data_IF_449260115592
#
_entry.id   IF_449260115592
#
_cell.length_a   1.000
_cell.length_b   1.000
_cell.length_c   1.000
_cell.angle_alpha   90.00
_cell.angle_beta   90.00
_cell.angle_gamma   90.00
#
_symmetry.space_group_name_H-M   'P 1'
#
loop_
_entity.id
_entity.type
_entity.pdbx_description
1 polymer ?
#
# COMPACT_ATOMS: atom_id res chain seq x y z
N UNK A 1 -6.72 -24.29 29.49
CA UNK A 1 -7.96 -23.45 28.71
C UNK A 1 -7.60 -21.89 29.18
N UNK A 2 -7.01 -20.87 28.45
CA UNK A 2 -6.27 -19.88 28.73
C UNK A 2 -7.49 -18.91 29.40
N UNK A 3 -7.36 -18.07 30.95
CA UNK A 3 -8.11 -17.22 30.87
C UNK A 3 -8.10 -15.89 29.81
N UNK A 4 -7.40 -15.88 28.99
CA UNK A 4 -7.35 -14.86 27.95
C UNK A 4 -8.37 -15.14 26.99
N UNK A 5 -8.39 -16.51 26.67
CA UNK A 5 -9.62 -16.40 25.92
C UNK A 5 -11.10 -16.16 26.39
N UNK A 6 -11.48 -16.17 27.81
CA UNK A 6 -12.74 -15.89 28.15
C UNK A 6 -12.55 -14.16 28.51
N UNK A 7 -11.38 -13.53 28.26
CA UNK A 7 -11.77 -12.15 28.16
C UNK A 7 -12.20 -11.66 26.84
N UNK A 8 -13.27 -10.67 26.74
CA UNK A 8 -13.96 -10.15 25.93
C UNK A 8 -13.26 -8.99 25.08
N UNK A 9 -11.24 -9.40 24.38
CA UNK A 9 -10.80 -8.65 24.05
C UNK A 9 -11.04 -8.00 22.68
N UNK A 10 -11.96 -8.86 22.37
CA UNK A 10 -12.72 -7.85 20.96
C UNK A 10 -13.53 -6.78 21.05
N UNK A 11 -14.29 -6.51 22.40
CA UNK A 11 -15.38 -5.62 22.52
C UNK A 11 -14.37 -4.04 23.14
N UNK A 12 -13.44 -4.75 23.79
CA UNK A 12 -12.47 -3.77 24.05
C UNK A 12 -11.48 -3.00 23.16
N UNK A 13 -11.85 -3.35 21.91
CA UNK A 13 -10.62 -3.39 20.90
C UNK A 13 -11.80 -2.55 20.16
N UNK A 14 -13.07 -2.83 19.70
CA UNK A 14 -14.14 -2.10 19.06
C UNK A 14 -13.87 -0.98 19.47
N UNK A 15 -14.18 -0.44 21.02
CA UNK A 15 -14.53 0.54 21.88
C UNK A 15 -13.24 1.64 21.44
N UNK A 16 -11.90 0.78 21.49
CA UNK A 16 -10.77 1.32 21.56
C UNK A 16 -10.18 2.27 20.05
N UNK A 17 -10.84 0.99 19.04
CA UNK A 17 -10.77 1.96 17.32
C UNK A 17 -11.96 2.90 17.39
N UNK A 18 -13.26 2.94 18.26
CA UNK A 18 -13.79 3.74 17.74
C UNK A 18 -13.89 5.01 18.81
N UNK A 19 -13.02 5.38 20.06
CA UNK A 19 -12.68 6.52 20.97
C UNK A 19 -11.82 6.92 20.21
N UNK A 20 -10.29 6.09 19.83
CA UNK A 20 -9.20 6.86 19.80
C UNK A 20 -8.95 7.36 18.12
N UNK A 21 -9.43 6.03 17.72
CA UNK A 21 -9.06 6.22 16.05
C UNK A 21 -10.30 6.96 14.97
N UNK A 22 -11.57 6.63 15.41
CA UNK A 22 -12.26 7.79 14.64
C UNK A 22 -12.57 8.87 15.52
N UNK A 23 -12.75 9.04 16.48
CA UNK A 23 -13.35 10.19 16.95
C UNK A 23 -12.09 10.87 17.62
N UNK A 24 -10.58 10.33 17.75
CA UNK A 24 -9.48 11.05 18.63
C UNK A 24 -10.00 11.54 19.66
N UNK A 25 -10.34 10.63 20.78
CA UNK A 25 -11.12 10.83 21.97
C UNK A 25 -10.16 10.14 22.84
N UNK A 26 -8.91 10.80 23.54
CA UNK A 26 -7.84 10.34 24.47
C UNK A 26 -8.10 10.11 26.30
N UNK A 27 -9.40 10.32 26.09
CA UNK A 27 -9.60 10.55 28.10
C UNK A 27 -9.43 9.22 28.56
N UNK A 28 -9.38 8.28 27.98
CA UNK A 28 -9.58 6.60 28.40
C UNK A 28 -8.70 6.55 27.84
N UNK A 29 -7.63 6.85 27.23
CA UNK A 29 -6.55 6.29 26.13
C UNK A 29 -5.30 5.05 27.56
N UNK A 30 -5.64 5.23 28.84
CA UNK A 30 -4.91 4.69 29.73
C UNK A 30 -5.67 2.91 30.52
N UNK A 31 -6.87 2.99 29.84
CA UNK A 31 -7.66 2.48 29.83
C UNK A 31 -7.82 1.09 28.88
N UNK A 32 -7.14 1.57 27.41
CA UNK A 32 -6.52 0.40 26.65
C UNK A 32 -5.50 0.06 26.20
N UNK A 33 -4.43 1.19 26.44
CA UNK A 33 -3.46 0.42 26.45
C UNK A 33 -2.18 0.41 27.52
N UNK A 34 -1.56 -0.85 27.38
CA UNK A 34 -0.58 -0.92 28.00
C UNK A 34 0.51 0.32 28.39
N UNK A 35 1.23 0.57 29.30
CA UNK A 35 2.21 1.69 29.72
C UNK A 35 3.60 2.03 28.43
N UNK A 36 3.58 0.86 28.15
CA UNK A 36 4.49 0.94 26.67
C UNK A 36 3.81 -0.05 25.75
N UNK A 37 3.75 0.24 24.65
CA UNK A 37 3.26 -0.01 23.24
C UNK A 37 4.09 -0.26 22.27
N UNK A 38 4.47 -1.23 21.19
CA UNK A 38 5.31 -1.89 20.48
C UNK A 38 5.05 -2.30 18.97
N UNK A 39 4.87 -0.62 18.15
CA UNK A 39 5.03 -0.91 17.34
C UNK A 39 6.02 -2.08 16.32
N UNK A 40 5.11 -2.96 16.34
CA UNK A 40 6.82 -4.29 16.07
C UNK A 40 6.26 -4.41 14.22
N UNK A 41 5.42 -4.27 13.01
CA UNK A 41 5.42 -4.06 12.28
C UNK A 41 4.30 -3.29 11.96
N UNK A 42 4.63 -2.26 10.73
CA UNK A 42 4.06 -1.26 9.88
C UNK A 42 4.64 -0.36 8.65
N UNK A 43 4.56 -1.46 7.59
CA UNK A 43 5.68 -0.83 6.81
C UNK A 43 5.01 0.75 6.19
N UNK A 44 5.97 1.45 6.43
CA UNK A 44 5.96 2.91 6.40
C UNK A 44 5.17 3.78 7.60
N UNK A 45 5.30 3.62 8.35
CA UNK A 45 4.97 3.98 9.58
C UNK A 45 6.54 4.89 10.27
N UNK A 46 6.80 5.73 10.53
CA UNK A 46 7.75 6.17 11.52
C UNK A 46 8.09 6.13 12.64
N UNK A 47 6.99 5.10 13.08
CA UNK A 47 7.16 4.57 15.10
C UNK A 47 7.81 3.18 14.08
N UNK A 48 7.46 2.53 13.37
CA UNK A 48 8.38 1.36 13.14
C UNK A 48 9.33 0.45 13.64
N UNK A 49 9.18 -0.33 14.60
CA UNK A 49 9.96 -1.31 15.38
C UNK A 49 10.08 -0.79 16.59
N UNK A 50 10.13 0.45 17.02
CA UNK A 50 9.71 1.72 18.19
C UNK A 50 8.99 1.28 19.83
N UNK A 51 9.18 1.25 20.74
CA UNK A 51 8.26 0.92 21.71
C UNK A 51 7.98 2.43 22.59
N UNK A 52 6.59 2.83 22.21
CA UNK A 52 6.22 3.80 22.54
C UNK A 52 5.44 4.12 23.84
N UNK A 53 5.34 5.06 24.34
CA UNK A 53 4.27 5.32 25.53
C UNK A 53 3.06 6.03 25.12
N UNK A 54 2.60 6.02 26.47
CA UNK A 54 1.09 7.21 25.80
C UNK A 54 1.23 8.23 25.21
N UNK A 55 1.79 9.15 25.39
CA UNK A 55 2.15 10.42 24.63
C UNK A 55 2.53 10.00 23.26
N UNK A 56 3.44 9.91 22.95
CA UNK A 56 4.01 9.36 21.77
C UNK A 56 3.01 8.97 21.08
N UNK A 57 2.44 7.43 21.52
CA UNK A 57 0.62 6.92 20.86
C UNK A 57 0.08 8.06 20.15
N UNK A 58 -0.30 8.68 20.94
CA UNK A 58 -1.16 10.25 21.40
C UNK A 58 -0.80 11.06 20.01
N UNK A 59 0.26 11.49 19.74
CA UNK A 59 1.18 12.21 18.75
C UNK A 59 0.88 11.14 17.31
N UNK A 60 1.18 9.83 17.55
CA UNK A 60 1.14 8.88 16.23
C UNK A 60 -0.43 9.01 15.59
N UNK A 61 -1.41 9.18 16.30
CA UNK A 61 -2.86 9.01 16.25
C UNK A 61 -3.28 10.73 15.69
N UNK A 62 -2.63 11.56 16.31
CA UNK A 62 -2.98 12.78 15.85
C UNK A 62 -1.69 13.25 14.42
N UNK A 63 -0.98 13.18 14.02
CA UNK A 63 -0.48 12.87 12.95
C UNK A 63 -1.24 11.90 12.14
N UNK A 64 -2.00 10.62 11.69
CA UNK A 64 -2.93 10.78 10.77
C UNK A 64 -4.11 11.34 10.92
N UNK A 65 -4.78 11.63 12.10
CA UNK A 65 -5.63 12.62 11.86
C UNK A 65 -5.84 14.15 11.39
N UNK A 66 -4.37 14.56 11.71
CA UNK A 66 -4.27 15.82 10.33
C UNK A 66 -4.08 16.05 9.05
N UNK A 67 -3.73 14.69 8.63
CA UNK A 67 -3.70 13.90 7.23
C UNK A 67 -5.26 13.42 6.39
N UNK A 68 -6.14 13.22 7.62
CA UNK A 68 -7.23 12.44 7.58
C UNK A 68 -8.08 12.91 8.18
N UNK A 69 -8.69 13.79 8.74
CA UNK A 69 -9.46 14.61 9.67
C UNK A 69 -10.98 13.77 9.89
N UNK A 70 -11.30 12.92 9.07
CA UNK A 70 -12.65 12.58 8.57
C UNK A 70 -12.67 11.00 9.00
N UNK A 71 -11.23 11.07 9.36
CA UNK A 71 -10.77 9.10 9.32
C UNK A 71 -11.66 8.09 10.21
N UNK A 72 -12.25 7.26 9.36
CA UNK A 72 -13.15 6.13 9.73
C UNK A 72 -12.68 5.12 9.97
N UNK A 73 -12.28 3.86 10.36
CA UNK A 73 -12.07 2.50 10.10
C UNK A 73 -13.42 1.77 10.91
N UNK A 74 -13.75 0.76 10.29
CA UNK A 74 -14.91 -0.18 10.07
C UNK A 74 -14.38 -1.49 10.73
N UNK A 75 -14.52 -1.92 11.48
CA UNK A 75 -14.04 -3.67 11.65
C UNK A 75 -14.77 -4.55 11.04
N UNK A 76 -14.52 -5.50 10.17
CA UNK A 76 -14.84 -6.62 9.57
C UNK A 76 -15.08 -7.96 9.63
N UNK A 77 -13.42 -8.00 9.90
CA UNK A 77 -13.61 -9.63 10.71
C UNK A 77 -12.66 -9.68 11.80
N UNK A 78 -13.11 -10.29 13.08
CA UNK A 78 -11.96 -10.11 14.57
C UNK A 78 -11.89 -11.71 14.37
N UNK A 79 -10.40 -12.25 14.76
CA UNK A 79 -10.12 -13.91 15.36
C UNK A 79 -10.04 -13.35 16.45
N UNK A 80 -9.69 -13.92 17.25
CA UNK A 80 -9.09 -13.94 18.98
C UNK A 80 -8.31 -15.44 19.16
N UNK A 81 -7.34 -14.89 19.83
CA UNK A 81 -6.49 -16.40 19.99
C UNK A 81 -5.47 -15.61 20.80
N UNK A 82 -4.82 -16.57 21.84
CA UNK A 82 -3.95 -16.66 22.45
C UNK A 82 -3.11 -15.03 23.13
N UNK A 83 -4.23 -14.15 23.65
CA UNK A 83 -3.72 -13.04 23.80
C UNK A 83 -3.78 -12.28 22.54
N UNK A 84 -4.08 -12.74 21.22
CA UNK A 84 -3.51 -11.86 20.29
C UNK A 84 -5.41 -11.84 19.43
N UNK A 85 -5.62 -10.54 19.26
CA UNK A 85 -6.63 -10.24 18.15
C UNK A 85 -6.08 -9.53 16.67
N UNK A 86 -6.81 -10.45 15.43
CA UNK A 86 -6.82 -10.02 14.77
C UNK A 86 -7.88 -9.85 14.01
N UNK A 87 -7.66 -8.54 13.23
CA UNK A 87 -8.82 -7.62 12.63
C UNK A 87 -8.39 -7.23 11.13
N UNK A 88 -9.98 -7.81 10.05
CA UNK A 88 -9.61 -7.16 8.93
C UNK A 88 -10.65 -5.57 8.99
N UNK A 89 -9.81 -4.70 8.30
CA UNK A 89 -11.02 -3.46 8.63
C UNK A 89 -10.71 -2.82 7.34
N UNK A 90 -11.49 -1.76 7.32
CA UNK A 90 -11.78 -0.68 6.10
C UNK A 90 -11.58 0.62 6.66
N UNK A 91 -10.85 1.15 5.91
CA UNK A 91 -10.43 2.90 6.29
C UNK A 91 -10.65 3.88 5.55
N UNK A 92 -11.66 4.65 5.51
CA UNK A 92 -11.88 5.51 4.85
C UNK A 92 -11.59 6.70 5.09
N UNK A 93 -11.64 7.92 4.01
CA UNK A 93 -11.41 8.95 4.64
C UNK A 93 -11.15 10.12 3.24
N UNK A 94 -10.99 11.63 3.55
CA UNK A 94 -10.62 12.38 2.66
C UNK A 94 -9.24 12.80 2.70
N UNK A 95 -8.16 13.10 1.96
CA UNK A 95 -6.83 13.83 1.98
C UNK A 95 -6.87 14.67 1.99
N UNK A 96 -7.36 15.61 3.49
CA UNK A 96 -7.22 17.06 3.36
C UNK A 96 -5.96 17.46 4.50
N UNK A 97 -4.87 17.03 4.90
CA UNK A 97 -4.12 17.54 5.37
C UNK A 97 -2.60 17.01 4.88
N UNK A 98 -1.83 17.82 5.04
CA UNK A 98 -0.43 17.35 4.05
C UNK A 98 0.05 15.81 4.25
N UNK A 99 0.99 14.74 4.02
CA UNK A 99 1.42 13.75 4.40
C UNK A 99 3.22 14.07 3.98
N UNK A 100 4.37 13.63 3.98
CA UNK A 100 5.42 13.53 3.86
C UNK A 100 5.67 13.25 1.57
N UNK A 101 6.21 14.47 1.08
CA UNK A 101 6.19 14.88 -0.32
C UNK A 101 4.89 14.29 -0.71
N UNK A 102 3.72 14.23 0.13
CA UNK A 102 2.50 14.38 -0.88
C UNK A 102 1.12 15.07 -0.26
N UNK A 103 1.14 16.65 -0.78
CA UNK A 103 0.71 17.40 -0.46
C UNK A 103 -1.33 17.17 -0.35
N UNK A 104 -2.06 17.45 0.36
CA UNK A 104 -3.55 17.56 0.81
C UNK A 104 -3.88 17.68 -0.74
N UNK A 105 -4.75 16.06 -1.39
CA UNK A 105 -5.57 16.42 -2.35
C UNK A 105 -6.80 17.02 -2.86
N UNK A 106 -7.54 16.70 -1.55
CA UNK A 106 -8.77 16.75 -1.52
C UNK A 106 -9.85 15.79 -1.95
N UNK A 107 -9.29 14.75 -1.92
CA UNK A 107 -10.05 13.32 -2.87
C UNK A 107 -10.40 12.34 -1.60
N UNK A 108 -11.43 11.94 -1.53
CA UNK A 108 -11.76 10.34 -0.60
C UNK A 108 -10.64 9.31 -1.52
N UNK A 109 -11.00 8.25 -0.06
CA UNK A 109 -10.49 7.40 -0.50
C UNK A 109 -11.29 6.04 0.21
N UNK A 110 -10.79 4.99 0.18
CA UNK A 110 -11.27 3.66 0.54
C UNK A 110 -10.36 2.85 0.78
N UNK A 111 -9.48 2.34 1.66
CA UNK A 111 -8.57 0.91 1.57
C UNK A 111 -8.97 -0.15 2.78
N UNK A 112 -8.48 -0.96 2.56
CA UNK A 112 -8.44 -2.16 3.43
C UNK A 112 -7.13 -2.49 4.20
N UNK A 113 -7.09 -3.14 5.45
CA UNK A 113 -6.05 -3.53 6.06
C UNK A 113 -6.10 -4.74 6.96
N UNK A 114 -5.09 -4.99 7.93
CA UNK A 114 -4.96 -6.29 8.57
C UNK A 114 -3.85 -6.47 9.84
N UNK A 115 -4.67 -6.35 10.90
CA UNK A 115 -4.08 -6.07 12.07
C UNK A 115 -3.99 -7.20 12.89
N UNK A 116 -2.84 -7.39 13.73
CA UNK A 116 -2.34 -8.23 14.76
C UNK A 116 -2.20 -7.02 15.44
N UNK A 117 -3.29 -7.65 16.69
CA UNK A 117 -2.98 -6.47 18.49
C UNK A 117 -2.99 -7.63 19.41
N UNK A 118 -1.81 -7.26 19.90
CA UNK A 118 -1.22 -8.22 21.02
C UNK A 118 -1.32 -7.43 21.97
N UNK A 119 -1.83 -8.15 23.35
CA UNK A 119 -2.32 -7.90 24.37
C UNK A 119 -1.81 -8.50 25.84
N UNK A 120 -1.35 -7.67 26.61
CA UNK A 120 -0.82 -8.28 27.99
C UNK A 120 -2.34 -7.86 29.14
N UNK A 121 -3.24 -9.25 29.71
CA UNK A 121 -4.07 -9.49 30.30
C UNK A 121 -5.17 -8.58 29.58
N UNK A 122 -5.63 -7.29 29.82
CA UNK A 122 -6.73 -6.34 29.01
C UNK A 122 -6.19 -5.32 28.28
N UNK A 123 -5.08 -4.87 27.98
CA UNK A 123 -4.19 -3.85 27.04
C UNK A 123 -3.86 -4.14 26.33
N UNK A 124 -4.09 -3.38 25.44
CA UNK A 124 -3.02 -3.30 24.25
C UNK A 124 -1.32 -3.17 24.29
N UNK A 125 -0.64 -4.27 23.71
CA UNK A 125 0.80 -3.91 24.32
C UNK A 125 1.09 -3.54 22.60
N UNK A 126 0.97 -3.72 21.64
CA UNK A 126 1.26 -3.82 20.55
C UNK A 126 0.70 -4.00 19.33
N UNK A 127 0.96 -3.65 17.82
CA UNK A 127 0.55 -4.63 16.90
C UNK A 127 1.39 -4.58 16.01
N UNK A 128 1.13 -5.86 14.95
CA UNK A 128 1.79 -5.99 13.61
C UNK A 128 0.87 -5.49 12.44
N UNK A 129 0.85 -4.74 11.39
CA UNK A 129 -0.34 -4.37 10.63
C UNK A 129 0.16 -4.36 9.09
N UNK A 130 -0.03 -4.31 7.93
CA UNK A 130 -0.07 -4.52 6.77
C UNK A 130 -1.70 -3.61 6.21
N UNK A 131 -1.37 -2.39 5.45
CA UNK A 131 -2.18 -1.59 4.84
C UNK A 131 -1.99 -1.78 3.71
N UNK A 132 -3.39 -1.62 2.52
CA UNK A 132 -3.06 -1.40 1.16
C UNK A 132 -2.44 0.35 0.43
N UNK A 133 -1.27 0.72 0.59
CA UNK A 133 -0.95 1.97 0.73
C UNK A 133 -1.07 2.02 -0.41
N UNK A 134 -0.80 1.25 -1.43
CA UNK A 134 -0.66 0.97 -2.81
C UNK A 134 -2.19 0.94 -3.66
N UNK A 135 -2.82 1.00 -2.87
CA UNK A 135 -4.55 1.51 -3.37
C UNK A 135 -4.79 2.85 -2.65
N UNK A 136 -4.26 3.02 -1.43
CA UNK A 136 -4.62 4.80 -1.34
C UNK A 136 -4.08 5.39 -2.23
N UNK A 137 -2.50 5.48 -2.68
CA UNK A 137 -1.98 6.51 -3.37
C UNK A 137 -2.50 6.09 -5.33
N UNK A 138 -3.18 5.02 -5.53
CA UNK A 138 -3.84 5.31 -6.89
C UNK A 138 -5.10 5.53 -6.79
N UNK A 139 -6.06 5.82 -5.20
CA UNK A 139 -6.73 6.80 -5.08
C UNK A 139 -6.21 8.22 -5.49
N UNK A 140 -6.00 8.78 -3.94
CA UNK A 140 -5.40 10.20 -4.13
C UNK A 140 -4.51 10.55 -4.87
N UNK A 141 -4.22 10.02 -5.75
CA UNK A 141 -2.83 10.59 -6.80
C UNK A 141 -3.88 11.22 -7.97
N UNK A 142 -3.35 12.64 -8.52
CA UNK A 142 -3.85 12.64 -9.69
C UNK A 142 -3.15 11.88 -10.82
N UNK A 143 -3.35 10.49 -11.02
CA UNK A 143 -3.33 9.94 -12.32
C UNK A 143 -3.92 11.22 -13.54
N UNK A 144 -2.77 12.26 -13.59
CA UNK A 144 -2.84 13.14 -15.33
C UNK A 144 -2.44 12.26 -15.85
N UNK A 145 -3.62 10.95 -16.48
CA UNK A 145 -3.33 10.15 -17.54
C UNK A 145 -3.78 11.09 -18.66
N UNK A 146 -2.44 12.55 -19.06
CA UNK A 146 -3.05 12.99 -20.68
C UNK A 146 -2.27 12.37 -21.59
N UNK A 147 -4.03 11.13 -21.71
CA UNK A 147 -3.99 10.79 -22.93
C UNK A 147 -4.12 11.50 -23.85
N UNK A 148 -3.38 11.83 -24.76
CA UNK A 148 -3.93 12.77 -26.18
C UNK A 148 -4.21 10.83 -27.03
N UNK A 149 -4.89 10.61 -27.17
CA UNK A 149 -5.65 9.56 -28.07
C UNK A 149 -6.04 10.71 -29.34
N UNK A 150 -4.91 10.60 -30.19
CA UNK A 150 -5.24 10.80 -32.04
C UNK A 150 -5.88 9.79 -32.73
N UNK A 151 -6.99 10.05 -32.89
CA UNK A 151 -8.11 9.73 -34.37
C UNK A 151 -8.27 8.66 -34.03
N UNK A 152 -9.72 8.31 -33.62
CA UNK A 152 -10.69 7.64 -34.95
C UNK A 152 -11.83 8.11 -35.06
N UNK A 153 -12.04 8.88 -35.77
CA UNK A 153 -13.43 9.30 -36.43
C UNK A 153 -14.24 8.25 -36.60
N UNK A 154 -15.54 7.99 -36.09
CA UNK A 154 -16.74 7.18 -36.62
C UNK A 154 -17.20 6.97 -37.62
N UNK A 155 -17.55 5.47 -38.27
CA UNK A 155 -18.57 5.71 -38.77
C UNK A 155 -19.37 4.24 -37.39
N UNK A 156 -21.08 4.80 -37.55
CA UNK A 156 -21.69 3.31 -36.84
C UNK A 156 -21.90 2.40 -38.10
N UNK A 157 -22.32 1.35 -37.97
CA UNK A 157 -23.24 0.34 -37.91
C UNK A 157 -23.64 -0.83 -37.24
N UNK A 158 -24.84 -1.39 -37.09
CA UNK A 158 -25.19 -1.96 -35.83
C UNK A 158 -24.80 -3.85 -36.22
N UNK A 159 -24.37 -4.53 -34.99
CA UNK A 159 -24.44 -5.90 -35.32
C UNK A 159 -23.85 -6.52 -34.06
N UNK A 160 -24.66 -7.46 -33.07
CA UNK A 160 -24.71 -7.82 -31.89
C UNK A 160 -23.51 -8.49 -30.68
N UNK A 161 -23.76 -8.48 -29.64
CA UNK A 161 -22.69 -8.49 -28.81
C UNK A 161 -22.27 -10.58 -28.79
N UNK A 162 -21.69 -10.76 -28.76
CA UNK A 162 -21.32 -12.17 -28.45
C UNK A 162 -20.24 -12.39 -27.19
N UNK A 163 -20.81 -12.83 -26.34
CA UNK A 163 -19.56 -12.67 -25.12
C UNK A 163 -18.26 -13.68 -24.96
N UNK A 164 -18.42 -14.21 -25.36
CA UNK A 164 -17.64 -15.53 -25.86
C UNK A 164 -16.29 -15.36 -25.68
N UNK A 165 -15.71 -14.05 -26.56
CA UNK A 165 -14.40 -14.03 -26.91
C UNK A 165 -13.53 -13.11 -25.93
N UNK A 166 -14.35 -12.38 -25.32
CA UNK A 166 -13.75 -11.27 -23.97
C UNK A 166 -13.50 -12.54 -23.10
N UNK A 167 -14.10 -13.37 -22.57
CA UNK A 167 -13.54 -14.48 -21.69
C UNK A 167 -12.66 -15.19 -21.75
N UNK A 168 -11.96 -15.15 -23.00
CA UNK A 168 -10.93 -15.79 -23.65
C UNK A 168 -9.24 -14.82 -23.06
N UNK A 169 -9.53 -13.63 -23.74
CA UNK A 169 -8.52 -12.75 -23.37
C UNK A 169 -8.50 -12.47 -22.01
N UNK A 170 -9.17 -12.41 -20.79
CA UNK A 170 -8.89 -11.91 -19.60
C UNK A 170 -8.05 -13.29 -18.79
N UNK A 171 -8.20 -14.27 -19.25
CA UNK A 171 -7.71 -15.59 -18.44
C UNK A 171 -6.12 -15.51 -18.90
N UNK A 172 -5.68 -14.57 -20.05
CA UNK A 172 -4.38 -14.81 -20.43
C UNK A 172 -3.38 -13.77 -19.32
N UNK A 173 -4.01 -12.46 -19.25
CA UNK A 173 -3.79 -11.33 -18.48
C UNK A 173 -3.86 -11.56 -17.02
N UNK A 174 -4.63 -12.35 -16.57
CA UNK A 174 -4.57 -12.53 -14.81
C UNK A 174 -3.32 -12.95 -13.90
N UNK A 175 -2.18 -13.85 -14.74
CA UNK A 175 -1.19 -14.36 -14.58
C UNK A 175 0.14 -13.50 -14.87
N UNK A 176 0.19 -12.32 -15.69
CA UNK A 176 0.99 -11.78 -15.99
C UNK A 176 1.80 -10.98 -14.87
N UNK A 177 2.63 -11.20 -14.61
CA UNK A 177 3.44 -9.99 -13.60
C UNK A 177 3.15 -8.40 -13.81
N UNK A 178 3.65 -8.77 -14.98
CA UNK A 178 3.62 -7.32 -15.12
C UNK A 178 1.78 -6.68 -15.22
N UNK A 179 0.98 -6.95 -14.85
CA UNK A 179 -0.67 -6.52 -15.42
C UNK A 179 -0.57 -5.35 -14.28
N UNK A 180 -0.90 -4.22 -14.82
CA UNK A 180 -0.71 -2.95 -14.18
C UNK A 180 1.01 -1.94 -14.10
N UNK A 181 1.29 -3.07 -14.36
CA UNK A 181 3.17 -1.97 -14.46
C UNK A 181 3.22 -1.46 -15.76
N UNK A 182 3.40 -0.07 -15.53
CA UNK A 182 3.79 0.57 -16.70
C UNK A 182 5.19 0.43 -16.92
N UNK A 183 5.68 0.74 -17.80
CA UNK A 183 7.50 0.94 -18.17
C UNK A 183 7.93 1.87 -17.38
N UNK A 184 7.97 3.40 -16.90
CA UNK A 184 7.83 4.20 -16.44
C UNK A 184 8.04 3.50 -14.97
N UNK A 185 7.18 2.87 -14.30
CA UNK A 185 7.17 2.31 -13.01
C UNK A 185 8.67 1.24 -13.06
N UNK A 186 8.86 0.21 -13.94
CA UNK A 186 9.62 -0.50 -14.02
C UNK A 186 11.14 0.09 -14.09
N UNK A 187 11.17 1.13 -14.99
CA UNK A 187 12.43 1.53 -15.10
C UNK A 187 12.90 3.00 -14.37
N UNK A 188 12.38 3.24 -12.93
CA UNK A 188 12.35 3.86 -12.14
C UNK A 188 12.66 2.87 -10.89
N UNK A 189 11.71 1.58 -10.50
CA UNK A 189 12.27 0.94 -9.81
C UNK A 189 13.26 0.35 -9.83
N UNK A 190 13.57 -0.24 -10.91
CA UNK A 190 15.20 -0.91 -11.36
C UNK A 190 16.05 -0.12 -11.45
N UNK A 191 15.75 1.16 -11.55
CA UNK A 191 16.72 2.41 -10.73
C UNK A 191 17.28 2.82 -9.09
N UNK A 192 16.09 2.95 -8.79
CA UNK A 192 16.38 2.73 -7.26
C UNK A 192 16.92 1.61 -6.54
N UNK A 193 16.19 0.24 -7.08
CA UNK A 193 17.24 -0.86 -6.67
C UNK A 193 18.50 -1.28 -7.28
N UNK A 194 18.89 -1.04 -8.33
CA UNK A 194 20.32 -1.04 -9.06
C UNK A 194 21.24 -0.09 -8.92
N UNK A 195 20.41 1.79 -9.22
CA UNK A 195 21.39 2.49 -9.64
C UNK A 195 22.07 2.36 -11.23
N UNK A 196 22.09 3.63 -11.67
CA UNK A 196 22.22 3.77 -13.44
C UNK A 196 23.04 2.50 -14.14
N UNK A 197 24.57 2.92 -13.43
CA UNK A 197 25.85 2.08 -13.42
C UNK A 197 25.49 0.74 -13.43
N UNK A 198 24.99 -0.13 -12.51
CA UNK A 198 24.74 -1.44 -12.44
C UNK A 198 23.99 -1.67 -13.71
N UNK A 199 22.50 -1.06 -13.74
CA UNK A 199 21.84 -1.49 -15.01
C UNK A 199 22.16 -1.35 -16.11
N UNK A 200 23.16 -0.38 -16.54
CA UNK A 200 24.60 -0.27 -17.84
C UNK A 200 24.65 -1.08 -18.19
N UNK A 201 25.32 -1.97 -16.94
CA UNK A 201 26.28 -3.19 -16.82
C UNK A 201 25.39 -4.08 -17.39
N UNK A 202 24.38 -4.37 -16.35
CA UNK A 202 22.84 -5.60 -16.79
C UNK A 202 22.52 -5.46 -18.37
N UNK A 203 22.24 -4.27 -18.75
CA UNK A 203 21.75 -3.80 -20.00
C UNK A 203 21.95 -3.05 -20.79
N UNK A 204 22.88 -3.19 -21.67
CA UNK A 204 24.22 -2.49 -22.28
C UNK A 204 23.21 -1.99 -23.69
N UNK A 205 22.41 -0.30 -22.98
CA UNK A 205 21.90 0.32 -23.95
C UNK A 205 22.16 1.52 -23.94
N UNK A 206 22.64 2.38 -24.50
CA UNK A 206 23.23 4.05 -24.50
C UNK A 206 22.72 4.48 -23.56
N UNK A 207 21.13 4.77 -23.36
CA UNK A 207 20.17 5.38 -22.02
C UNK A 207 20.29 5.47 -20.85
N UNK A 208 21.32 3.82 -20.32
CA UNK A 208 21.77 3.81 -19.39
C UNK A 208 23.40 4.02 -19.09
N UNK A 209 23.96 4.17 -19.70
CA UNK A 209 26.15 4.31 -19.93
C UNK A 209 25.69 5.57 -20.17
N UNK A 210 25.11 6.53 -20.70
CA UNK A 210 25.52 7.74 -21.62
C UNK A 210 24.26 9.20 -20.85
N UNK A 211 24.71 10.01 -19.87
CA UNK A 211 23.55 10.50 -19.60
C UNK A 211 22.48 10.35 -18.89
N UNK A 212 22.44 9.20 -18.51
CA UNK A 212 21.24 8.06 -17.89
C UNK A 212 19.64 9.10 -16.74
N UNK A 213 19.02 9.14 -17.37
CA UNK A 213 17.55 9.33 -16.62
C UNK A 213 16.92 8.46 -17.35
N UNK A 214 15.55 8.64 -16.10
CA UNK A 214 13.64 8.12 -16.38
C UNK A 214 13.19 8.36 -18.02
N UNK A 215 13.22 9.55 -18.07
CA UNK A 215 12.65 10.26 -19.15
C UNK A 215 13.45 10.09 -20.65
N UNK A 216 15.07 9.60 -20.53
CA UNK A 216 15.72 9.78 -21.71
C UNK A 216 15.54 8.03 -22.28
N UNK A 217 15.31 6.96 -21.35
CA UNK A 217 15.03 5.63 -21.10
C UNK A 217 13.69 5.40 -21.21
N UNK A 218 12.96 6.23 -20.75
CA UNK A 218 11.50 5.70 -21.51
C UNK A 218 11.65 6.52 -23.26
N UNK A 219 11.99 7.69 -23.84
CA UNK A 219 11.82 7.94 -24.93
C UNK A 219 12.63 6.79 -25.79
N UNK A 220 14.29 6.21 -25.50
CA UNK A 220 14.52 5.10 -25.76
C UNK A 220 13.46 3.64 -26.30
N UNK A 221 12.89 3.41 -24.86
CA UNK A 221 12.23 1.95 -24.42
C UNK A 221 10.82 2.13 -25.66
N UNK A 222 10.34 3.31 -25.10
CA UNK A 222 9.12 3.14 -26.29
C UNK A 222 9.37 2.94 -27.75
N UNK A 223 10.73 3.03 -28.53
CA UNK A 223 10.88 3.16 -29.61
C UNK A 223 11.51 2.04 -29.85
N UNK A 224 11.92 1.00 -29.16
CA UNK A 224 12.90 -0.19 -28.63
C UNK A 224 12.46 -1.23 -28.28
N UNK A 225 11.98 -2.27 -29.08
CA UNK A 225 10.78 -3.30 -27.92
C UNK A 225 11.81 -4.36 -27.62
N UNK A 226 12.67 -4.10 -28.47
CA UNK A 226 13.49 -5.71 -27.99
C UNK A 226 14.45 -5.20 -26.34
N UNK A 227 14.92 -3.51 -26.46
CA UNK A 227 15.47 -3.12 -25.07
C UNK A 227 14.21 -2.94 -24.20
N UNK A 228 12.87 -2.85 -24.23
CA UNK A 228 11.48 -3.24 -23.59
C UNK A 228 12.06 -4.30 -22.97
N UNK A 229 11.90 -5.23 -23.67
CA UNK A 229 11.65 -6.91 -23.57
C UNK A 229 13.01 -6.78 -22.53
N UNK A 230 13.92 -6.76 -22.66
CA UNK A 230 15.16 -6.67 -21.59
C UNK A 230 14.99 -6.13 -20.15
N UNK A 231 14.27 -5.18 -20.13
CA UNK A 231 13.90 -4.11 -18.72
C UNK A 231 12.58 -4.95 -18.35
N UNK A 232 11.64 -5.10 -18.81
CA UNK A 232 10.61 -6.33 -18.81
C UNK A 232 11.33 -7.90 -17.82
N UNK A 233 11.82 -8.67 -18.46
CA UNK A 233 12.86 -9.71 -18.37
C UNK A 233 13.26 -9.66 -16.52
N UNK A 234 14.25 -8.27 -17.07
CA UNK A 234 15.20 -8.26 -15.42
C UNK A 234 14.48 -8.05 -14.26
N UNK A 235 13.09 -6.76 -14.50
CA UNK A 235 12.75 -6.30 -13.27
C UNK A 235 11.93 -7.61 -13.15
N UNK A 236 11.09 -8.31 -13.81
CA UNK A 236 10.38 -9.88 -13.44
C UNK A 236 11.44 -10.90 -12.82
N UNK A 237 12.64 -11.15 -13.00
CA UNK A 237 13.65 -11.59 -12.48
C UNK A 237 14.59 -11.33 -11.30
N UNK A 238 14.67 -10.09 -11.11
CA UNK A 238 14.70 -9.25 -9.70
C UNK A 238 13.48 -9.58 -8.44
N UNK A 239 12.47 -9.05 -8.72
CA UNK A 239 11.03 -9.30 -8.21
C UNK A 239 11.15 -10.98 -8.07
N UNK A 240 11.45 -12.20 -8.48
CA UNK A 240 11.93 -13.87 -8.17
C UNK A 240 12.50 -13.77 -7.21
N UNK A 241 13.86 -12.75 -7.14
CA UNK A 241 15.14 -13.11 -6.44
C UNK A 241 14.61 -12.63 -4.69
N UNK A 242 13.98 -11.96 -4.82
CA UNK A 242 13.59 -11.07 -3.57
C UNK A 242 12.65 -11.84 -2.96
N UNK A 243 11.64 -12.18 -3.29
CA UNK A 243 10.24 -13.52 -2.79
C UNK A 243 10.90 -14.79 -2.61
N UNK A 244 12.55 -14.96 -2.82
CA UNK A 244 13.07 -16.16 -2.62
C UNK A 244 14.16 -15.78 -1.12
N UNK A 245 14.43 -14.94 -0.99
CA UNK A 245 15.39 -14.55 0.16
C UNK A 245 15.10 -14.79 1.54
N UNK A 246 15.30 -15.51 1.86
CA UNK A 246 14.78 -16.09 3.83
C UNK A 246 15.06 -15.20 4.39
N UNK A 247 15.53 -13.77 3.95
CA UNK A 247 15.25 -12.72 5.47
C UNK A 247 14.46 -11.73 5.02
N UNK A 248 13.06 -12.21 4.44
CA UNK A 248 11.73 -11.57 4.99
C UNK A 248 10.67 -11.75 5.46
#
# INVERSE_FOLDING_TARGET
MNDLENQNLKSMLESFIQDVWNRGDFSNLENYLAPHYQIISDPGDPWEGETIDHATFKKRVLYSLNAFPDLNFSLQEMIQADGIVAVRWIMSATHLGDLPQLPATGKSFSINGLTFFYFEGNKLCGHAQNVDRLGFLAQIEKFSLSFRNPIMSSPKDHFPESSSAKKIMDKEQQNNPLHGITLEMLVTWLQDYYGWQALGERIKIRCFNSDPSVKSSLKFLRKTAWARKKVEDLYISTQKEIEKSPYT
#
